data_IF_997616095837
#
_entry.id   IF_997616095837
#
_cell.length_a   1.000
_cell.length_b   1.000
_cell.length_c   1.000
_cell.angle_alpha   90.00
_cell.angle_beta   90.00
_cell.angle_gamma   90.00
#
_symmetry.space_group_name_H-M   'P 1'
#
loop_
_entity.id
_entity.type
_entity.pdbx_description
1 polymer ?
#
# COMPACT_ATOMS: atom_id res chain seq x y z
N UNK A 1 19.58 6.70 -34.25
CA UNK A 1 20.39 6.91 -34.10
C UNK A 1 21.62 7.77 -33.16
N UNK A 2 21.74 7.02 -32.07
CA UNK A 2 21.84 7.76 -30.78
C UNK A 2 23.11 7.67 -29.93
N UNK A 3 23.88 8.81 -31.20
CA UNK A 3 25.78 8.73 -30.98
C UNK A 3 25.86 9.73 -29.88
N UNK A 4 24.80 10.46 -29.48
CA UNK A 4 24.87 11.95 -29.22
C UNK A 4 24.71 12.31 -27.24
N UNK A 5 24.27 11.03 -27.12
CA UNK A 5 24.53 11.11 -25.17
C UNK A 5 25.44 10.26 -24.77
N UNK A 6 26.84 11.01 -24.54
CA UNK A 6 27.60 10.07 -24.05
C UNK A 6 27.40 9.09 -23.16
N UNK A 7 28.18 8.03 -21.84
CA UNK A 7 27.78 7.07 -21.39
C UNK A 7 27.28 8.13 -20.27
N UNK A 8 25.90 7.98 -20.28
CA UNK A 8 24.83 8.83 -19.11
C UNK A 8 25.39 8.08 -17.48
N UNK A 9 25.12 8.33 -16.68
CA UNK A 9 26.21 7.94 -15.35
C UNK A 9 24.84 6.96 -14.98
N UNK A 10 23.58 6.90 -15.43
CA UNK A 10 22.37 6.36 -15.32
C UNK A 10 21.65 5.22 -16.36
N UNK A 11 21.47 4.12 -16.32
CA UNK A 11 20.47 3.55 -17.45
C UNK A 11 19.60 3.26 -17.03
N UNK A 12 18.07 4.07 -17.34
CA UNK A 12 16.70 4.10 -17.62
C UNK A 12 16.54 2.69 -18.35
N UNK A 13 15.20 2.05 -17.61
CA UNK A 13 14.78 1.10 -18.24
C UNK A 13 13.36 0.83 -17.76
N UNK A 14 12.80 -0.15 -18.28
CA UNK A 14 10.72 -0.39 -18.26
C UNK A 14 11.24 -2.00 -17.27
N UNK A 15 10.75 -1.88 -16.26
CA UNK A 15 10.18 -3.41 -15.60
C UNK A 15 9.03 -3.79 -15.70
N UNK A 16 8.59 -4.73 -16.72
CA UNK A 16 7.61 -5.54 -16.18
C UNK A 16 7.61 -6.69 -15.32
N UNK A 17 7.21 -7.02 -14.26
CA UNK A 17 7.09 -8.35 -13.54
C UNK A 17 5.20 -8.84 -12.99
N UNK A 18 4.83 -9.86 -13.21
CA UNK A 18 4.32 -11.05 -12.66
C UNK A 18 4.70 -11.68 -11.62
N UNK A 19 3.65 -11.59 -10.37
CA UNK A 19 3.83 -12.08 -9.26
C UNK A 19 4.64 -12.02 -8.62
N UNK A 20 5.58 -11.13 -8.78
CA UNK A 20 6.76 -10.43 -7.92
C UNK A 20 7.37 -9.51 -7.44
N UNK A 21 7.56 -9.41 -6.39
CA UNK A 21 8.61 -8.23 -5.47
C UNK A 21 9.26 -7.54 -6.25
N UNK A 22 9.30 -6.43 -6.35
CA UNK A 22 10.27 -5.12 -6.87
C UNK A 22 11.65 -5.60 -6.56
N UNK A 23 12.28 -5.36 -5.12
CA UNK A 23 13.36 -5.91 -4.87
C UNK A 23 14.15 -7.18 -4.85
N UNK A 24 13.11 -8.42 -5.41
CA UNK A 24 13.07 -9.47 -5.87
C UNK A 24 13.85 -9.27 -7.12
N UNK A 25 13.31 -8.54 -8.26
CA UNK A 25 13.49 -8.44 -9.76
C UNK A 25 14.93 -7.78 -9.37
N UNK A 26 15.06 -6.69 -8.63
CA UNK A 26 16.30 -5.66 -8.87
C UNK A 26 17.22 -6.78 -8.04
N UNK A 27 17.71 -7.86 -7.01
CA UNK A 27 18.01 -8.74 -6.90
C UNK A 27 18.87 -9.70 -8.04
N UNK A 28 17.67 -9.50 -8.84
CA UNK A 28 18.15 -10.43 -10.27
C UNK A 28 19.26 -9.62 -11.20
N UNK A 29 18.81 -8.40 -11.29
CA UNK A 29 19.11 -7.51 -12.06
C UNK A 29 20.92 -7.51 -11.62
N UNK A 30 20.77 -7.15 -9.98
CA UNK A 30 22.21 -7.22 -9.73
C UNK A 30 22.86 -8.12 -9.75
N UNK A 31 22.46 -9.62 -9.56
CA UNK A 31 23.22 -10.50 -9.86
C UNK A 31 24.51 -10.65 -11.42
N UNK A 32 23.19 -10.67 -12.54
CA UNK A 32 22.98 -10.88 -14.03
C UNK A 32 24.39 -9.95 -14.10
N UNK A 33 24.56 -8.10 -13.36
CA UNK A 33 25.13 -7.79 -13.88
C UNK A 33 26.64 -7.47 -13.07
N UNK A 34 26.66 -8.66 -11.95
CA UNK A 34 27.61 -7.97 -11.24
C UNK A 34 27.83 -6.70 -10.67
N UNK A 35 26.63 -5.94 -9.96
CA UNK A 35 26.35 -5.17 -8.97
C UNK A 35 25.68 -5.20 -7.95
N UNK A 36 25.83 -4.21 -7.24
CA UNK A 36 24.85 -4.45 -5.92
C UNK A 36 23.65 -3.98 -6.16
N UNK A 37 22.81 -4.46 -5.42
CA UNK A 37 21.17 -4.33 -5.53
C UNK A 37 20.94 -2.37 -5.37
N UNK A 38 21.42 -1.93 -4.41
CA UNK A 38 21.59 -0.23 -4.40
C UNK A 38 21.84 0.64 -5.87
N UNK A 39 22.81 -0.24 -6.24
CA UNK A 39 22.65 1.00 -7.85
C UNK A 39 22.33 0.67 -8.79
N UNK A 40 20.50 -0.14 -8.06
CA UNK A 40 19.37 0.13 -8.84
C UNK A 40 18.06 0.78 -8.13
N UNK A 41 17.65 1.80 -8.69
CA UNK A 41 16.54 2.68 -8.33
C UNK A 41 15.27 2.57 -9.36
N UNK A 42 13.98 3.38 -7.87
CA UNK A 42 12.18 3.47 -8.49
C UNK A 42 12.12 4.33 -8.29
N UNK A 43 10.94 4.67 -8.82
CA UNK A 43 9.69 5.59 -7.84
C UNK A 43 8.99 5.05 -7.24
N UNK A 44 8.79 4.16 -7.16
CA UNK A 44 7.72 3.69 -5.85
C UNK A 44 7.52 1.86 -5.83
N UNK A 45 7.51 0.80 -5.27
CA UNK A 45 6.80 -0.53 -5.17
C UNK A 45 5.94 -0.40 -5.69
N UNK A 46 5.75 -1.68 -6.58
CA UNK A 46 4.35 -2.05 -6.91
C UNK A 46 4.21 -3.02 -6.75
N UNK A 47 2.47 -3.88 -6.18
CA UNK A 47 2.32 -4.77 -5.66
C UNK A 47 2.97 -6.37 -6.07
N UNK A 48 2.97 -7.11 -5.31
CA UNK A 48 3.24 -8.18 -5.53
C UNK A 48 2.37 -9.47 -6.43
N UNK A 49 1.36 -9.05 -5.76
CA UNK A 49 0.22 -10.14 -6.38
C UNK A 49 -0.68 -9.69 -8.02
N UNK A 50 0.17 -9.40 -8.86
CA UNK A 50 -0.46 -9.07 -10.19
C UNK A 50 0.75 -8.65 -11.07
N UNK A 51 0.33 -7.92 -12.43
CA UNK A 51 1.10 -7.75 -13.07
C UNK A 51 1.24 -6.20 -13.06
N UNK A 52 2.63 -5.84 -13.22
CA UNK A 52 3.27 -4.72 -13.10
C UNK A 52 4.45 -4.00 -14.00
N UNK A 53 3.93 -2.97 -13.90
CA UNK A 53 5.04 -2.23 -14.87
C UNK A 53 5.11 -0.84 -14.24
N UNK A 54 7.00 -0.81 -14.19
CA UNK A 54 7.57 0.82 -13.65
C UNK A 54 8.74 1.06 -14.37
N UNK A 55 8.84 2.20 -13.94
CA UNK A 55 10.57 2.72 -14.33
C UNK A 55 11.20 2.17 -13.46
N UNK A 56 12.39 2.24 -13.67
CA UNK A 56 13.63 2.24 -13.01
C UNK A 56 14.94 2.18 -13.66
N UNK A 57 16.04 2.85 -12.46
CA UNK A 57 17.52 3.47 -13.18
C UNK A 57 18.44 2.52 -12.22
N UNK A 58 19.49 2.08 -13.20
CA UNK A 58 20.82 1.76 -12.81
C UNK A 58 21.87 2.32 -13.18
N UNK A 59 22.62 2.93 -11.68
CA UNK A 59 23.94 3.24 -11.85
C UNK A 59 24.95 2.43 -12.44
N UNK A 60 25.44 3.50 -13.32
CA UNK A 60 27.25 3.09 -14.78
C UNK A 60 26.64 1.28 -14.69
N UNK A 61 25.11 0.94 -14.96
CA UNK A 61 24.81 -0.59 -15.55
C UNK A 61 24.93 -0.38 -17.27
N UNK A 62 25.30 -1.26 -18.09
CA UNK A 62 25.77 -1.02 -19.52
C UNK A 62 24.20 -1.94 -19.72
N UNK A 63 23.59 -1.67 -21.05
CA UNK A 63 22.40 -1.87 -21.40
C UNK A 63 22.67 -3.55 -22.26
N UNK A 64 24.17 -3.82 -22.94
CA UNK A 64 24.16 -5.33 -23.50
C UNK A 64 24.66 -6.12 -22.08
N UNK A 65 24.59 -5.94 -20.84
CA UNK A 65 24.37 -7.03 -19.86
C UNK A 65 23.03 -7.09 -19.54
N UNK A 66 22.04 -6.40 -20.25
CA UNK A 66 20.84 -6.95 -19.49
C UNK A 66 19.99 -6.97 -21.07
N UNK A 67 20.22 -6.79 -21.87
CA UNK A 67 19.82 -7.26 -23.10
C UNK A 67 19.79 -8.51 -23.39
N UNK A 68 18.34 -9.40 -23.36
CA UNK A 68 18.41 -10.58 -24.20
C UNK A 68 19.04 -11.75 -21.99
N UNK A 69 18.54 -11.07 -21.28
CA UNK A 69 18.81 -11.61 -20.39
C UNK A 69 17.99 -12.07 -19.74
N UNK A 70 18.21 -13.57 -19.46
CA UNK A 70 17.27 -14.56 -18.70
C UNK A 70 17.07 -13.64 -16.66
N UNK A 71 16.25 -13.50 -16.46
CA UNK A 71 15.91 -12.96 -15.28
C UNK A 71 14.38 -13.86 -14.40
N UNK A 72 14.14 -15.07 -15.14
CA UNK A 72 13.45 -16.11 -14.27
C UNK A 72 12.05 -15.34 -15.32
N UNK A 73 11.34 -16.52 -14.84
CA UNK A 73 9.72 -16.14 -15.50
C UNK A 73 8.88 -14.96 -14.99
N UNK A 74 8.39 -14.46 -15.52
CA UNK A 74 7.34 -13.39 -15.86
C UNK A 74 8.24 -12.42 -15.35
N UNK A 75 9.30 -11.80 -15.82
CA UNK A 75 10.07 -10.59 -15.68
C UNK A 75 10.78 -10.15 -16.88
N UNK A 76 10.57 -9.31 -17.53
CA UNK A 76 10.91 -8.85 -18.72
C UNK A 76 11.39 -7.44 -18.73
N UNK A 77 12.34 -6.68 -19.18
CA UNK A 77 13.13 -5.16 -19.45
C UNK A 77 13.05 -5.15 -20.60
N UNK A 78 13.12 -3.60 -20.77
CA UNK A 78 13.06 -3.11 -22.05
C UNK A 78 13.29 -1.18 -22.35
N UNK A 79 12.72 -0.80 -23.20
CA UNK A 79 13.15 0.70 -23.48
C UNK A 79 14.30 1.13 -22.59
N UNK A 80 15.21 0.90 -23.06
CA UNK A 80 16.53 1.33 -22.46
C UNK A 80 17.07 2.84 -22.88
N UNK A 81 17.44 3.73 -21.93
CA UNK A 81 18.12 4.82 -22.20
C UNK A 81 18.99 5.44 -21.34
N UNK A 82 20.13 5.54 -21.71
CA UNK A 82 20.98 6.38 -20.94
C UNK A 82 20.43 7.86 -20.55
N UNK A 83 20.44 8.28 -19.20
CA UNK A 83 19.96 9.25 -18.39
C UNK A 83 21.45 10.11 -17.96
N UNK A 84 21.43 11.19 -17.30
CA UNK A 84 22.22 11.97 -16.62
C UNK A 84 21.40 11.74 -14.58
N UNK A 85 20.01 11.66 -15.12
CA UNK A 85 19.39 11.65 -13.49
C UNK A 85 18.32 10.13 -13.59
N UNK A 86 18.80 9.75 -12.21
CA UNK A 86 18.55 8.28 -11.76
C UNK A 86 16.82 8.23 -11.18
N UNK A 87 16.01 7.82 -11.29
CA UNK A 87 14.72 7.63 -10.86
C UNK A 87 14.88 7.28 -9.37
N UNK A 88 14.15 8.50 -8.64
CA UNK A 88 14.36 8.41 -7.28
C UNK A 88 12.73 8.30 -6.44
N UNK A 89 12.69 7.80 -5.46
CA UNK A 89 11.44 7.68 -4.71
C UNK A 89 10.52 8.87 -4.53
N UNK A 90 9.30 8.53 -5.32
CA UNK A 90 8.40 9.18 -5.19
C UNK A 90 8.66 10.52 -6.52
N UNK A 91 9.08 9.61 -7.40
CA UNK A 91 9.53 10.55 -9.04
C UNK A 91 8.21 9.97 -9.87
N UNK A 92 7.15 9.41 -9.57
CA UNK A 92 5.87 8.99 -10.23
C UNK A 92 4.70 10.27 -9.78
N UNK A 93 3.94 10.21 -10.31
CA UNK A 93 2.32 11.64 -10.37
C UNK A 93 1.08 10.48 -9.73
N UNK A 94 1.22 8.98 -9.91
CA UNK A 94 0.40 7.79 -10.17
C UNK A 94 0.52 6.68 -10.62
N UNK A 95 -0.53 5.72 -10.44
CA UNK A 95 -0.56 4.36 -11.32
C UNK A 95 -1.71 4.33 -11.69
N UNK A 96 -1.75 3.70 -12.72
CA UNK A 96 -2.83 3.69 -14.02
C UNK A 96 -3.45 1.75 -13.39
N UNK A 97 -4.50 1.65 -13.19
CA UNK A 97 -5.22 0.27 -12.90
C UNK A 97 -5.82 -0.25 -13.58
N UNK A 98 -5.79 -1.66 -14.03
CA UNK A 98 -6.91 -2.13 -14.49
C UNK A 98 -7.22 -3.39 -14.26
N UNK A 99 -8.09 -3.42 -13.76
CA UNK A 99 -8.59 -4.66 -12.74
C UNK A 99 -9.83 -5.58 -13.14
N UNK A 100 -9.71 -6.63 -13.39
CA UNK A 100 -10.73 -7.82 -13.25
C UNK A 100 -11.25 -8.19 -12.21
N UNK A 101 -12.76 -7.52 -11.68
CA UNK A 101 -13.28 -8.43 -10.91
C UNK A 101 -13.74 -9.96 -11.57
N UNK A 102 -13.79 -10.76 -11.12
CA UNK A 102 -14.58 -12.03 -11.70
C UNK A 102 -15.57 -12.48 -10.51
N UNK A 103 -16.54 -13.16 -11.28
CA UNK A 103 -17.83 -14.17 -10.44
C UNK A 103 -18.47 -12.70 -10.41
N UNK A 104 -18.57 -12.02 -11.00
CA UNK A 104 -19.97 -10.64 -10.05
C UNK A 104 -21.06 -11.03 -10.45
N UNK A 105 -22.11 -10.82 -8.97
CA UNK A 105 -23.15 -11.41 -8.91
C UNK A 105 -24.21 -10.36 -8.43
N UNK A 106 -25.27 -10.34 -8.52
CA UNK A 106 -26.21 -9.25 -8.00
C UNK A 106 -26.28 -9.90 -6.71
N UNK A 107 -26.66 -8.10 -5.91
CA UNK A 107 -26.47 -8.76 -4.18
C UNK A 107 -27.86 -8.79 -3.84
N UNK A 108 -28.88 -8.69 -4.31
CA UNK A 108 -30.37 -9.07 -4.05
C UNK A 108 -30.95 -9.66 -5.00
N UNK A 109 -31.84 -10.80 -4.43
CA UNK A 109 -32.88 -11.60 -5.31
C UNK A 109 -33.73 -10.70 -6.35
N UNK A 110 -33.90 -9.70 -5.99
CA UNK A 110 -34.81 -8.29 -6.79
C UNK A 110 -34.01 -7.79 -7.56
N UNK A 111 -32.97 -8.00 -8.16
CA UNK A 111 -32.15 -7.10 -9.53
C UNK A 111 -32.13 -8.63 -10.34
N UNK A 112 -32.32 -7.94 -11.59
CA UNK A 112 -32.38 -9.04 -12.87
C UNK A 112 -30.71 -9.22 -13.53
N UNK A 113 -30.26 -9.61 -14.17
CA UNK A 113 -29.31 -9.38 -15.16
C UNK A 113 -29.36 -8.70 -16.17
N UNK A 114 -30.40 -7.63 -16.33
CA UNK A 114 -30.94 -6.81 -16.89
C UNK A 114 -30.06 -5.26 -16.67
N UNK A 115 -30.66 -5.49 -15.14
CA UNK A 115 -30.39 -4.09 -14.17
C UNK A 115 -28.67 -4.42 -14.24
N UNK A 116 -27.81 -5.07 -14.24
CA UNK A 116 -26.29 -5.24 -14.85
C UNK A 116 -25.62 -3.95 -14.85
N UNK A 117 -25.60 -3.42 -16.32
CA UNK A 117 -25.50 -2.61 -16.75
C UNK A 117 -25.54 -1.20 -16.26
N UNK A 118 -26.91 -0.71 -15.50
CA UNK A 118 -27.20 0.24 -14.70
C UNK A 118 -26.71 0.38 -13.59
N UNK A 119 -26.82 -0.96 -12.69
CA UNK A 119 -26.18 -0.66 -11.26
C UNK A 119 -24.29 -0.71 -11.79
N UNK A 120 -23.82 -1.02 -12.86
CA UNK A 120 -22.28 -0.43 -12.90
C UNK A 120 -22.10 0.74 -13.64
N UNK A 121 -22.91 0.85 -14.55
CA UNK A 121 -22.98 2.84 -14.55
C UNK A 121 -23.67 3.35 -13.59
N UNK A 122 -24.15 2.90 -12.75
CA UNK A 122 -24.25 3.90 -11.47
C UNK A 122 -23.02 3.87 -10.72
N UNK A 123 -22.69 2.92 -9.79
CA UNK A 123 -21.19 3.21 -9.27
C UNK A 123 -20.37 3.41 -9.83
N UNK A 124 -20.00 3.04 -11.30
CA UNK A 124 -18.43 3.64 -11.62
C UNK A 124 -18.67 5.34 -12.42
N UNK A 125 -20.22 5.65 -12.20
CA UNK A 125 -20.20 7.04 -12.37
C UNK A 125 -19.91 7.98 -11.60
N UNK A 126 -20.71 7.28 -10.28
CA UNK A 126 -20.21 7.80 -9.48
C UNK A 126 -19.20 7.91 -8.60
N UNK A 127 -18.18 6.57 -8.86
CA UNK A 127 -16.66 6.42 -8.38
C UNK A 127 -16.04 7.86 -9.25
N UNK A 128 -16.59 7.86 -10.75
CA UNK A 128 -15.54 8.46 -11.59
C UNK A 128 -16.17 10.73 -11.11
N UNK A 129 -17.36 10.85 -10.67
CA UNK A 129 -17.71 12.17 -9.94
C UNK A 129 -17.62 12.77 -9.19
N UNK A 130 -17.29 11.64 -8.25
CA UNK A 130 -17.51 11.81 -6.81
C UNK A 130 -16.38 11.01 -6.14
N UNK A 131 -15.60 10.47 -6.53
CA UNK A 131 -14.55 10.03 -6.23
C UNK A 131 -15.15 8.94 -4.84
N UNK A 132 -14.09 8.89 -3.55
CA UNK A 132 -13.83 7.74 -3.06
C UNK A 132 -13.11 8.61 -1.46
N UNK A 133 -13.61 8.15 -0.53
CA UNK A 133 -12.98 8.13 0.43
C UNK A 133 -11.28 7.50 0.81
N UNK A 134 -10.33 8.43 0.96
CA UNK A 134 -8.91 8.27 1.01
C UNK A 134 -8.44 7.33 2.04
N UNK A 135 -9.03 6.23 2.71
CA UNK A 135 -8.82 5.69 3.56
C UNK A 135 -7.42 4.79 2.85
N UNK A 136 -6.62 4.58 4.63
CA UNK A 136 -5.18 4.21 4.45
C UNK A 136 -6.39 2.37 4.29
N UNK A 137 -5.66 1.37 3.35
CA UNK A 137 -6.39 0.49 2.94
C UNK A 137 -5.49 -0.48 3.94
N UNK A 138 -6.21 -1.68 3.99
CA UNK A 138 -5.75 -2.88 5.65
C UNK A 138 -4.80 -3.49 5.38
N UNK A 139 -4.08 -3.40 4.33
CA UNK A 139 -2.19 -3.81 3.82
C UNK A 139 -1.90 -2.75 5.01
N UNK A 140 -2.14 -1.21 5.06
CA UNK A 140 -1.20 -0.44 5.86
C UNK A 140 -1.32 -0.78 7.42
N UNK A 141 -2.40 -1.47 8.32
CA UNK A 141 -2.24 -2.25 9.41
C UNK A 141 -1.76 -3.61 9.65
N UNK A 142 -1.32 -4.12 8.56
CA UNK A 142 -0.55 -5.85 8.38
C UNK A 142 -1.69 -6.22 7.91
N UNK A 143 -1.72 -7.91 7.15
CA UNK A 143 -2.50 -8.35 6.62
C UNK A 143 -3.28 -9.92 7.56
N UNK A 144 -2.47 -9.82 8.93
CA UNK A 144 -2.95 -10.73 9.93
C UNK A 144 -3.47 -9.85 11.45
N UNK A 145 -4.09 -11.04 12.17
CA UNK A 145 -4.71 -11.37 13.40
C UNK A 145 -4.54 -9.97 14.42
N UNK A 146 -2.98 -9.81 14.16
CA UNK A 146 -2.63 -8.41 15.08
C UNK A 146 -2.64 -6.93 14.22
N UNK A 147 -2.70 -5.95 14.78
CA UNK A 147 -2.96 -4.97 14.17
C UNK A 147 -1.33 -4.28 13.51
N UNK A 148 -0.67 -3.84 12.91
CA UNK A 148 0.55 -2.77 13.14
C UNK A 148 0.60 -1.65 13.92
N UNK A 149 -0.89 -1.19 13.93
CA UNK A 149 -0.81 -0.15 14.75
C UNK A 149 -0.60 -0.04 16.54
N UNK A 150 -1.17 -1.06 16.78
CA UNK A 150 -0.78 -1.72 18.75
C UNK A 150 0.77 -1.49 19.05
N UNK A 151 1.01 -1.86 18.21
CA UNK A 151 2.54 -1.82 18.44
C UNK A 151 3.18 -0.35 18.56
N UNK A 152 2.63 0.61 17.22
CA UNK A 152 2.51 1.84 17.59
C UNK A 152 2.52 2.12 19.04
N UNK A 153 1.19 2.13 19.19
CA UNK A 153 0.11 2.72 20.36
C UNK A 153 0.94 2.55 21.43
N UNK A 154 1.78 1.00 21.73
CA UNK A 154 2.67 0.64 22.73
C UNK A 154 3.81 1.39 22.98
N UNK A 155 4.32 1.71 21.99
CA UNK A 155 5.32 2.51 21.55
C UNK A 155 5.39 3.87 21.81
N UNK A 156 4.28 4.77 21.20
CA UNK A 156 3.83 5.67 21.56
C UNK A 156 3.64 6.27 23.53
N UNK A 157 3.20 5.15 24.16
CA UNK A 157 2.88 5.27 25.60
C UNK A 157 4.09 4.99 26.44
N UNK A 158 5.53 4.63 25.32
CA UNK A 158 6.18 4.13 26.06
C UNK A 158 6.28 2.51 27.04
N UNK A 159 5.61 1.75 26.75
CA UNK A 159 5.29 0.74 26.96
C UNK A 159 5.89 -0.42 26.10
N UNK A 160 7.43 -0.23 26.20
CA UNK A 160 8.31 -0.79 25.61
C UNK A 160 8.27 -2.42 25.84
N UNK A 161 8.07 -3.22 26.87
CA UNK A 161 8.10 -4.51 26.85
C UNK A 161 7.01 -4.74 26.43
N UNK A 162 5.58 -4.23 25.94
CA UNK A 162 4.14 -4.50 25.54
C UNK A 162 4.18 -4.12 23.83
N UNK A 163 5.43 -3.82 23.47
CA UNK A 163 5.77 -3.19 22.21
C UNK A 163 6.17 -4.85 21.72
N UNK A 164 7.03 -4.97 22.22
CA UNK A 164 8.23 -6.18 21.95
C UNK A 164 6.85 -7.66 22.16
N UNK A 165 6.09 -7.75 23.28
CA UNK A 165 5.40 -8.73 23.16
C UNK A 165 4.50 -8.51 21.71
N UNK A 166 3.72 -7.71 21.99
CA UNK A 166 2.97 -7.59 20.41
C UNK A 166 3.41 -8.07 19.57
N UNK A 167 4.97 -7.34 19.16
CA UNK A 167 5.74 -8.09 17.90
C UNK A 167 6.24 -10.00 17.85
N UNK A 168 6.14 -10.43 18.65
CA UNK A 168 6.62 -11.91 19.69
C UNK A 168 5.64 -12.68 19.38
N UNK A 169 4.15 -12.13 19.44
CA UNK A 169 3.04 -12.88 19.91
C UNK A 169 2.58 -13.83 18.31
N UNK A 170 1.95 -14.54 18.52
CA UNK A 170 1.13 -15.62 17.29
C UNK A 170 0.18 -14.89 16.59
N UNK A 171 0.45 -14.52 15.11
CA UNK A 171 -0.83 -13.49 14.80
C UNK A 171 -1.58 -14.33 13.77
N UNK A 172 -2.27 -14.91 14.31
CA UNK A 172 -3.34 -16.40 13.43
C UNK A 172 -2.82 -16.90 12.42
N UNK A 173 -3.18 -16.51 11.16
CA UNK A 173 -2.60 -17.39 9.84
C UNK A 173 -1.37 -16.69 9.53
N UNK A 174 -0.50 -17.84 10.15
CA UNK A 174 1.20 -17.69 9.71
C UNK A 174 1.28 -19.26 9.43
N UNK A 175 2.47 -18.92 8.71
CA UNK A 175 3.34 -20.66 8.22
C UNK A 175 3.63 -21.26 9.23
N UNK A 176 3.54 -22.79 8.99
CA UNK A 176 3.41 -23.85 10.49
C UNK A 176 5.14 -23.13 11.34
N UNK A 177 6.17 -22.98 10.35
CA UNK A 177 7.17 -22.54 11.11
C UNK A 177 7.54 -21.56 12.21
N UNK A 178 6.55 -20.58 11.64
CA UNK A 178 6.13 -19.11 12.02
C UNK A 178 5.73 -19.40 13.59
N UNK A 179 4.30 -19.77 13.79
CA UNK A 179 3.71 -20.22 14.92
C UNK A 179 4.50 -21.38 15.51
N UNK A 180 4.79 -22.01 15.10
CA UNK A 180 5.91 -22.96 15.95
C UNK A 180 6.85 -21.92 17.02
N UNK A 181 7.73 -20.88 15.91
CA UNK A 181 8.64 -20.43 16.81
C UNK A 181 7.97 -19.24 17.57
N UNK A 182 6.77 -18.62 17.49
CA UNK A 182 5.82 -17.89 18.56
C UNK A 182 5.56 -18.58 19.36
N UNK A 183 4.89 -19.67 19.50
CA UNK A 183 4.45 -20.59 20.62
C UNK A 183 5.88 -20.56 21.55
N UNK A 184 6.72 -21.00 21.23
CA UNK A 184 8.02 -21.21 22.21
C UNK A 184 8.59 -20.47 22.62
N UNK A 185 8.65 -18.73 22.17
CA UNK A 185 8.34 -17.88 23.32
C UNK A 185 7.63 -17.45 23.68
N UNK A 186 6.45 -17.95 23.73
CA UNK A 186 5.19 -17.62 25.08
C UNK A 186 5.15 -18.61 25.58
N UNK A 187 5.72 -19.78 25.58
CA UNK A 187 5.88 -20.98 26.53
C UNK A 187 7.49 -20.59 27.51
N UNK A 188 8.33 -20.42 27.00
CA UNK A 188 9.47 -20.25 27.24
C UNK A 188 10.16 -18.87 27.74
N UNK A 189 9.84 -17.70 26.88
CA UNK A 189 10.62 -16.35 26.88
C UNK A 189 12.10 -16.44 26.97
N UNK A 190 12.70 -17.57 26.41
CA UNK A 190 14.26 -17.69 25.79
C UNK A 190 14.65 -17.24 24.84
N UNK A 191 15.37 -16.39 24.81
CA UNK A 191 15.69 -15.33 23.62
C UNK A 191 16.95 -16.49 22.74
N UNK A 192 17.50 -16.80 23.79
CA UNK A 192 18.37 -18.05 23.19
C UNK A 192 18.18 -19.15 21.94
N UNK A 193 17.22 -19.74 22.97
CA UNK A 193 16.61 -20.99 22.47
C UNK A 193 15.58 -20.98 21.05
N UNK A 194 14.56 -19.49 21.48
CA UNK A 194 13.65 -18.52 20.12
C UNK A 194 14.72 -18.30 18.87
N UNK A 195 15.35 -18.05 19.08
CA UNK A 195 16.37 -17.02 18.18
C UNK A 195 17.21 -17.98 16.89
N UNK A 196 17.07 -19.21 17.62
CA UNK A 196 17.51 -20.69 16.66
C UNK A 196 16.33 -21.12 15.68
N UNK A 197 14.80 -21.26 16.33
CA UNK A 197 14.00 -21.41 15.71
C UNK A 197 13.27 -20.33 14.91
N UNK A 198 13.10 -18.98 14.92
CA UNK A 198 12.88 -18.39 14.56
C UNK A 198 13.48 -17.96 12.83
N UNK A 199 12.53 -17.84 12.09
CA UNK A 199 12.84 -18.61 10.50
C UNK A 199 13.99 -16.83 10.27
N UNK A 200 14.69 -16.34 9.35
CA UNK A 200 15.61 -15.55 8.47
C UNK A 200 14.59 -14.59 8.11
N UNK A 201 13.41 -14.92 7.51
CA UNK A 201 12.25 -13.94 7.26
C UNK A 201 11.78 -13.32 8.13
N UNK A 202 11.82 -13.05 9.51
CA UNK A 202 11.36 -12.52 10.40
C UNK A 202 12.27 -11.58 11.27
N UNK A 203 12.56 -10.52 10.67
CA UNK A 203 13.64 -9.65 10.59
C UNK A 203 13.48 -8.83 11.88
N UNK A 204 12.42 -8.59 12.26
CA UNK A 204 12.05 -7.60 13.44
C UNK A 204 12.35 -8.56 14.79
N UNK A 205 11.64 -9.81 14.61
CA UNK A 205 11.68 -10.80 15.74
C UNK A 205 13.05 -10.99 16.07
N UNK A 206 13.84 -11.33 14.57
CA UNK A 206 15.15 -11.88 15.05
C UNK A 206 16.02 -10.81 15.71
N UNK A 207 16.16 -9.63 15.29
CA UNK A 207 16.62 -8.17 15.71
C UNK A 207 16.14 -8.08 17.70
N UNK A 208 15.53 -8.04 17.65
CA UNK A 208 14.64 -8.38 19.19
C UNK A 208 15.59 -9.44 19.97
N UNK A 209 15.41 -10.58 19.59
CA UNK A 209 16.07 -11.68 20.12
C UNK A 209 17.67 -11.32 19.83
N UNK A 210 18.57 -11.02 19.19
CA UNK A 210 19.33 -10.94 19.23
C UNK A 210 20.11 -10.10 19.84
N UNK A 211 19.61 -8.87 20.08
CA UNK A 211 19.86 -7.66 21.03
C UNK A 211 19.71 -7.98 23.08
N UNK A 212 18.43 -8.78 22.64
CA UNK A 212 18.19 -9.31 24.53
C UNK A 212 19.42 -10.48 24.50
N UNK A 213 19.78 -11.36 23.66
CA UNK A 213 20.81 -12.24 24.19
C UNK A 213 22.29 -11.64 24.48
N UNK A 214 22.64 -10.59 23.49
CA UNK A 214 23.83 -9.90 24.17
C UNK A 214 23.36 -8.50 25.29
N UNK A 215 22.44 -8.27 25.72
CA UNK A 215 21.80 -7.22 26.65
C UNK A 215 22.43 -7.81 28.14
N UNK A 216 23.06 -7.09 28.83
CA UNK A 216 23.22 -7.05 30.50
C UNK A 216 22.30 -7.19 30.80
N UNK A 217 20.99 -7.17 30.67
CA UNK A 217 19.67 -6.57 31.52
C UNK A 217 18.71 -6.97 30.28
N UNK A 218 18.10 -7.96 31.57
CA UNK A 218 16.93 -9.17 30.79
C UNK A 218 15.14 -8.03 30.39
N UNK A 219 15.40 -6.66 30.69
CA UNK A 219 14.66 -5.87 31.12
C UNK A 219 14.40 -4.72 29.57
N UNK A 220 15.89 -4.58 29.30
CA UNK A 220 15.89 -3.82 27.85
C UNK A 220 15.15 -3.93 27.02
N UNK A 221 13.52 -3.74 27.23
CA UNK A 221 12.89 -4.14 26.05
C UNK A 221 13.04 -2.83 24.66
N UNK A 222 13.06 -1.59 25.30
CA UNK A 222 13.82 -0.05 24.71
C UNK A 222 14.83 -0.78 23.64
N UNK A 223 16.05 -1.04 24.14
CA UNK A 223 16.87 -1.51 23.39
C UNK A 223 16.89 -2.75 22.38
N UNK A 224 16.02 -3.84 22.83
CA UNK A 224 15.69 -4.67 22.03
C UNK A 224 14.48 -3.78 20.78
N UNK A 225 14.01 -2.89 21.22
CA UNK A 225 13.21 -2.42 19.94
C UNK A 225 14.14 -1.56 18.90
N UNK A 226 15.17 -0.73 19.33
CA UNK A 226 16.51 -0.24 18.90
C UNK A 226 16.92 -1.10 17.70
N UNK A 227 17.03 -2.32 18.41
CA UNK A 227 17.90 -3.53 16.99
C UNK A 227 16.98 -3.50 16.08
N UNK A 228 15.84 -3.10 16.27
CA UNK A 228 14.58 -3.43 14.72
C UNK A 228 15.25 -2.76 13.97
N UNK A 229 15.69 -2.60 12.63
CA UNK A 229 15.90 -1.49 11.71
C UNK A 229 14.90 -0.14 11.42
N UNK A 230 15.14 1.19 11.61
CA UNK A 230 14.60 2.15 11.82
C UNK A 230 12.96 2.19 10.74
N UNK A 231 13.32 1.57 9.63
CA UNK A 231 11.99 1.80 8.90
C UNK A 231 10.63 0.66 9.18
N UNK A 232 11.23 -0.34 9.92
CA UNK A 232 10.18 -1.43 10.39
C UNK A 232 9.41 -0.68 11.64
N UNK A 233 10.50 0.22 12.76
CA UNK A 233 9.57 0.74 13.29
C UNK A 233 8.71 1.76 13.27
N UNK A 234 9.47 2.75 12.45
CA UNK A 234 8.65 4.20 12.05
C UNK A 234 7.01 3.40 11.27
N UNK A 235 7.56 2.36 10.72
CA UNK A 235 6.02 1.71 9.71
C UNK A 235 4.75 1.39 11.28
N UNK A 236 5.74 0.79 12.22
CA UNK A 236 4.04 1.04 13.22
C UNK A 236 3.49 2.40 14.30
N UNK A 237 4.59 3.33 14.05
CA UNK A 237 4.31 4.61 14.58
C UNK A 237 3.25 5.59 13.32
N UNK A 238 3.84 5.12 12.31
CA UNK A 238 2.69 5.44 10.80
C UNK A 238 1.31 4.93 10.92
N UNK A 239 1.25 3.58 11.06
CA UNK A 239 0.22 2.87 11.54
C UNK A 239 -1.22 3.45 12.48
N UNK A 240 -0.58 3.93 13.20
CA UNK A 240 -1.07 4.66 14.38
C UNK A 240 -1.83 5.70 13.67
N UNK A 241 -1.14 6.89 12.94
CA UNK A 241 -1.46 7.90 12.27
C UNK A 241 -2.60 7.57 11.07
N UNK A 242 -2.35 6.88 10.65
CA UNK A 242 -2.87 6.14 9.47
C UNK A 242 -4.56 5.70 10.35
N UNK A 243 -4.89 4.84 11.61
CA UNK A 243 -5.58 4.56 12.39
C UNK A 243 -6.53 5.68 12.51
N UNK A 244 -5.62 6.64 13.35
CA UNK A 244 -6.81 7.95 13.90
C UNK A 244 -7.35 8.58 12.50
N UNK A 245 -6.73 8.59 12.30
CA UNK A 245 -6.97 9.16 10.48
C UNK A 245 -7.69 9.04 9.72
N UNK A 246 -8.34 7.31 9.53
CA UNK A 246 -9.14 6.96 9.25
C UNK A 246 -10.38 6.97 9.59
N UNK A 247 -10.68 6.75 11.43
CA UNK A 247 -11.49 6.91 12.40
C UNK A 247 -11.71 8.63 12.15
N UNK A 248 -11.15 9.46 12.24
CA UNK A 248 -11.48 11.38 11.93
C UNK A 248 -12.42 11.25 10.63
N UNK A 249 -11.89 10.68 9.37
CA UNK A 249 -12.02 10.67 8.20
C UNK A 249 -13.74 9.96 7.77
N UNK A 250 -13.70 9.03 8.09
CA UNK A 250 -15.60 8.43 8.92
C UNK A 250 -16.09 9.35 9.39
N UNK A 251 -16.02 9.39 10.61
CA UNK A 251 -16.57 10.60 11.23
C UNK A 251 -16.66 12.38 10.75
N UNK A 252 -16.09 12.64 9.95
CA UNK A 252 -16.23 13.98 9.23
C UNK A 252 -16.98 14.09 8.45
N UNK A 253 -16.68 12.66 7.51
CA UNK A 253 -17.96 12.34 6.62
C UNK A 253 -19.32 11.99 6.62
N UNK A 254 -19.40 11.45 7.94
CA UNK A 254 -20.27 11.06 8.68
C UNK A 254 -21.49 12.58 9.00
N UNK A 255 -20.46 13.54 9.69
CA UNK A 255 -21.27 14.30 10.21
C UNK A 255 -21.50 15.45 9.46
N UNK A 256 -21.20 15.72 8.27
CA UNK A 256 -21.51 16.80 7.03
C UNK A 256 -20.86 16.55 5.63
N UNK A 257 -21.22 14.98 5.13
CA UNK A 257 -21.21 14.35 4.11
C UNK A 257 -20.21 15.13 3.22
N UNK A 258 -20.37 15.73 1.86
CA UNK A 258 -19.47 16.12 0.92
C UNK A 258 -19.46 16.93 0.79
N UNK A 259 -19.12 18.07 1.64
CA UNK A 259 -19.74 19.50 1.95
C UNK A 259 -18.51 20.46 2.80
N UNK A 260 -17.68 21.35 2.16
CA UNK A 260 -16.45 21.96 3.06
C UNK A 260 -17.28 22.47 3.98
N UNK A 261 -16.99 22.64 5.17
CA UNK A 261 -17.95 23.98 6.47
C UNK A 261 -16.67 24.42 7.23
N UNK A 262 -17.25 25.23 8.16
CA UNK A 262 -16.32 26.30 8.84
C UNK A 262 -15.85 25.20 9.66
N UNK A 263 -14.65 25.65 10.21
CA UNK A 263 -13.74 25.33 10.82
C UNK A 263 -12.64 23.55 10.26
N UNK A 264 -12.95 23.64 8.83
CA UNK A 264 -12.52 22.47 8.04
C UNK A 264 -10.86 22.63 7.84
N UNK A 265 -10.02 22.01 7.89
CA UNK A 265 -8.28 22.68 6.45
C UNK A 265 -8.58 21.82 5.32
N UNK A 266 -8.22 23.23 4.60
CA UNK A 266 -8.19 22.29 2.98
C UNK A 266 -6.65 23.11 2.44
N UNK A 267 -6.10 21.80 1.89
CA UNK A 267 -4.78 22.30 1.05
C UNK A 267 -5.04 23.25 0.02
N UNK A 268 -3.70 24.45 0.34
CA UNK A 268 -3.77 25.62 -0.70
C UNK A 268 -2.75 25.02 -2.12
N UNK A 269 -1.73 24.24 -1.23
CA UNK A 269 -0.40 24.06 -2.18
C UNK A 269 -0.07 22.75 -1.44
N UNK A 270 -0.19 21.90 -2.71
CA UNK A 270 0.56 20.62 -2.58
C UNK A 270 1.76 20.34 -3.28
N UNK A 271 2.99 20.59 -2.27
CA UNK A 271 4.49 20.39 -2.99
C UNK A 271 5.09 19.54 -3.15
N UNK A 272 4.36 17.86 -2.96
CA UNK A 272 4.69 16.43 -3.23
C UNK A 272 4.18 16.74 -4.72
N UNK A 273 3.70 17.10 -5.21
CA UNK A 273 2.58 17.13 -6.44
C UNK A 273 3.51 18.08 -7.99
N UNK A 274 4.70 18.94 -7.20
CA UNK A 274 5.89 19.28 -8.38
C UNK A 274 7.20 18.88 -7.98
N UNK A 275 7.63 18.27 -7.01
CA UNK A 275 8.50 17.98 -7.16
C UNK A 275 9.46 16.42 -7.64
N UNK A 276 10.51 16.50 -7.99
CA UNK A 276 11.35 15.74 -8.01
C UNK A 276 12.13 15.64 -6.91
N UNK A 277 12.06 15.25 -6.37
CA UNK A 277 13.06 15.31 -4.72
C UNK A 277 13.62 14.05 -4.27
N UNK A 278 14.90 14.39 -3.77
CA UNK A 278 15.64 13.68 -2.86
C UNK A 278 16.68 12.28 -3.24
N UNK A 279 17.94 12.42 -3.00
CA UNK A 279 18.59 11.46 -3.36
C UNK A 279 18.88 10.02 -1.80
N UNK A 280 17.87 9.45 -2.47
CA UNK A 280 17.51 8.53 -1.16
C UNK A 280 18.11 7.19 -1.77
N UNK A 281 18.41 6.92 -1.67
CA UNK A 281 18.87 5.27 -1.85
C UNK A 281 18.07 4.20 -0.89
N UNK A 282 17.42 3.27 -1.23
CA UNK A 282 16.74 2.36 -0.17
C UNK A 282 17.59 1.38 0.75
N UNK A 283 17.29 1.54 1.85
CA UNK A 283 18.13 0.23 2.83
C UNK A 283 17.93 -0.59 2.44
N UNK A 284 18.37 -1.67 2.25
CA UNK A 284 17.42 -3.70 2.07
C UNK A 284 16.88 -3.62 3.67
N UNK A 285 15.81 -3.15 3.69
CA UNK A 285 14.93 -3.47 4.85
C UNK A 285 13.95 -4.72 5.14
N UNK A 286 13.98 -5.18 3.83
CA UNK A 286 13.45 -7.14 3.82
C UNK A 286 11.92 -6.71 3.86
N UNK A 287 11.57 -5.08 3.97
CA UNK A 287 9.97 -5.21 4.35
C UNK A 287 9.99 -3.41 3.27
N UNK A 288 9.16 -3.89 2.12
CA UNK A 288 9.25 -2.81 1.37
C UNK A 288 7.75 -2.01 1.64
N UNK A 289 7.41 -1.90 2.15
CA UNK A 289 6.22 -1.08 2.85
C UNK A 289 6.88 0.09 3.47
N UNK A 290 8.19 -0.55 4.60
CA UNK A 290 8.53 -0.02 5.99
C UNK A 290 9.74 0.90 5.05
N UNK A 291 9.87 0.36 4.15
CA UNK A 291 11.22 1.05 2.90
C UNK A 291 10.68 2.70 2.32
N UNK A 292 8.78 2.59 1.59
CA UNK A 292 8.56 3.10 1.10
C UNK A 292 8.17 4.26 1.98
N UNK A 293 7.49 4.06 3.31
CA UNK A 293 7.38 5.03 4.29
C UNK A 293 8.23 5.92 4.61
N UNK A 294 9.73 5.48 4.97
CA UNK A 294 10.48 5.98 5.43
C UNK A 294 10.91 6.77 4.41
N UNK A 295 11.41 6.79 3.19
CA UNK A 295 11.64 7.37 1.81
C UNK A 295 10.55 8.94 1.07
N UNK A 296 9.24 8.44 2.09
CA UNK A 296 7.99 9.52 2.20
C UNK A 296 8.33 9.99 3.32
N UNK A 297 8.62 10.12 3.95
CA UNK A 297 9.14 10.44 5.68
C UNK A 297 10.41 11.83 5.09
N UNK A 298 11.42 10.89 4.90
CA UNK A 298 12.53 12.12 4.11
C UNK A 298 12.44 12.80 3.35
N UNK A 299 11.84 12.37 2.36
CA UNK A 299 11.24 13.31 1.23
C UNK A 299 10.56 14.62 1.72
N UNK A 300 9.50 14.12 2.68
CA UNK A 300 8.77 15.00 3.28
C UNK A 300 9.08 16.06 4.38
N UNK A 301 10.25 15.53 4.72
CA UNK A 301 11.22 16.82 5.44
C UNK A 301 11.50 17.59 5.03
N UNK A 302 10.88 18.50 5.38
CA UNK A 302 10.64 19.75 5.07
C UNK A 302 9.33 20.25 4.28
N UNK A 303 8.55 19.53 3.77
CA UNK A 303 7.26 19.73 2.68
C UNK A 303 6.34 19.46 3.45
N UNK A 304 5.23 19.91 4.27
CA UNK A 304 4.47 19.36 4.51
C UNK A 304 3.02 20.12 3.55
N UNK A 305 2.10 19.54 3.73
CA UNK A 305 0.76 20.39 2.94
C UNK A 305 0.60 21.54 3.11
N UNK A 306 0.85 22.69 2.91
CA UNK A 306 0.24 23.93 3.48
C UNK A 306 -1.58 24.10 3.18
N UNK A 307 -1.88 24.36 4.51
CA UNK A 307 -3.49 24.16 4.63
C UNK A 307 -4.08 25.85 4.89
N UNK A 308 -5.03 26.26 4.63
CA UNK A 308 -6.08 26.86 5.07
C UNK A 308 -6.99 26.57 6.09
N UNK A 309 -7.11 27.30 6.98
CA UNK A 309 -8.22 26.88 8.18
C UNK A 309 -9.39 27.77 7.33
N UNK A 310 -10.34 27.01 7.70
CA UNK A 310 -12.06 27.50 6.69
C UNK A 310 -12.96 28.45 8.09
N UNK A 311 -12.77 29.68 7.80
CA UNK A 311 -13.06 30.28 9.17
C UNK A 311 -14.54 31.06 8.97
N UNK A 312 -15.33 30.88 7.70
CA UNK A 312 -16.56 31.58 7.16
C UNK A 312 -17.54 30.31 6.50
N UNK A 313 -18.34 30.67 6.33
CA UNK A 313 -19.28 29.75 5.64
C UNK A 313 -19.11 30.20 4.31
N UNK A 314 -19.53 31.33 3.99
CA UNK A 314 -18.88 31.96 2.76
C UNK A 314 -17.84 31.70 2.07
N UNK A 315 -16.65 31.64 2.74
CA UNK A 315 -15.66 31.11 2.45
C UNK A 315 -15.27 29.50 2.35
N UNK A 316 -16.20 28.62 2.91
CA UNK A 316 -16.67 27.12 2.45
C UNK A 316 -17.36 26.96 1.43
N UNK A 317 -18.48 27.92 1.21
CA UNK A 317 -19.20 27.78 -0.02
C UNK A 317 -17.94 27.83 -1.63
N UNK A 318 -17.03 28.57 -1.54
CA UNK A 318 -16.07 28.23 -2.06
C UNK A 318 -14.61 27.65 -2.68
N UNK A 319 -14.89 26.40 -1.89
CA UNK A 319 -13.91 25.64 -1.29
C UNK A 319 -14.54 24.04 -1.88
N UNK A 320 -13.54 23.10 -2.71
CA UNK A 320 -13.84 21.66 -3.21
C UNK A 320 -13.62 21.23 -2.01
N UNK A 321 -14.64 19.86 -2.21
CA UNK A 321 -14.34 18.80 -1.35
C UNK A 321 -13.22 17.82 -1.56
N UNK A 322 -12.55 17.81 -2.89
CA UNK A 322 -11.56 17.70 -3.18
C UNK A 322 -10.03 18.03 -2.28
N UNK A 323 -9.87 19.62 -1.91
CA UNK A 323 -9.20 20.34 -0.86
C UNK A 323 -9.33 19.97 0.47
N UNK A 324 -10.22 19.16 0.52
CA UNK A 324 -10.56 19.11 2.03
C UNK A 324 -9.22 18.15 2.52
N UNK A 325 -8.27 18.22 3.74
CA UNK A 325 -7.38 17.37 3.88
C UNK A 325 -7.72 17.37 5.63
N UNK A 326 -7.39 16.25 6.31
CA UNK A 326 -7.31 16.03 7.86
C UNK A 326 -6.02 15.42 8.21
N UNK A 327 -5.51 16.09 9.56
CA UNK A 327 -4.17 15.88 10.02
C UNK A 327 -4.02 14.22 10.28
N UNK A 328 -2.57 14.16 9.81
CA UNK A 328 -2.38 12.46 10.37
C UNK A 328 -1.33 13.71 11.77
N UNK A 329 -1.57 12.82 13.55
CA UNK A 329 -1.34 13.21 14.58
C UNK A 329 -0.27 13.66 14.72
N UNK A 330 0.47 14.59 15.13
CA UNK A 330 2.25 15.10 15.15
C UNK A 330 1.84 16.45 15.89
N UNK A 331 3.08 16.84 16.44
CA UNK A 331 3.39 17.86 16.84
C UNK A 331 3.77 19.08 16.26
N UNK A 332 3.40 19.07 15.05
CA UNK A 332 3.25 19.91 13.67
C UNK A 332 2.25 20.66 12.68
N UNK A 333 1.22 19.44 13.00
CA UNK A 333 -0.04 20.14 12.63
C UNK A 333 -1.17 20.73 13.04
N UNK A 334 -1.97 20.87 12.05
CA UNK A 334 -3.22 21.98 12.56
C UNK A 334 -4.22 20.93 12.94
N UNK A 335 -5.00 20.88 14.14
CA UNK A 335 -6.14 20.33 13.61
C UNK A 335 -7.60 21.12 13.59
N UNK A 336 -9.01 20.49 12.49
CA UNK A 336 -10.00 21.24 12.32
C UNK A 336 -10.42 22.17 13.88
N UNK A 337 -11.24 23.06 13.69
CA UNK A 337 -11.98 23.87 14.49
C UNK A 337 -13.54 23.59 14.96
N UNK A 338 -14.05 22.96 14.11
CA UNK A 338 -14.92 22.43 14.29
C UNK A 338 -15.62 20.94 15.40
N UNK A 339 -16.40 20.22 15.27
CA UNK A 339 -16.38 18.94 15.95
C UNK A 339 -15.66 17.76 15.64
N UNK A 340 -14.91 18.04 14.70
CA UNK A 340 -13.90 16.95 14.30
C UNK A 340 -12.55 16.91 15.17
N UNK A 341 -12.01 18.76 15.33
CA UNK A 341 -11.48 18.72 16.54
C UNK A 341 -11.45 17.74 17.80
N UNK A 342 -12.35 17.88 17.92
CA UNK A 342 -12.99 17.41 19.50
C UNK A 342 -13.71 15.77 19.25
N UNK A 343 -13.62 15.35 18.08
CA UNK A 343 -13.54 13.81 17.80
C UNK A 343 -11.76 13.58 17.88
N UNK A 344 -11.01 14.24 17.39
CA UNK A 344 -9.34 13.67 17.78
C UNK A 344 -8.89 13.78 19.01
N UNK A 345 -9.25 14.77 19.83
CA UNK A 345 -9.26 15.38 21.04
C UNK A 345 -9.82 13.78 21.97
N UNK A 346 -11.06 13.24 21.58
CA UNK A 346 -12.17 12.47 22.35
C UNK A 346 -11.35 11.11 22.09
N UNK A 347 -11.11 10.63 20.81
CA UNK A 347 -10.82 9.76 20.53
C UNK A 347 -9.28 9.27 20.67
N UNK A 348 -8.28 9.87 20.59
CA UNK A 348 -7.12 9.74 21.14
C UNK A 348 -6.86 9.46 22.32
N UNK A 349 -7.27 10.28 23.13
CA UNK A 349 -7.63 9.83 24.40
C UNK A 349 -7.91 8.61 24.60
N UNK A 350 -8.89 7.94 24.27
CA UNK A 350 -8.95 6.22 24.68
C UNK A 350 -7.76 6.08 24.77
N UNK A 351 -7.02 6.05 23.90
CA UNK A 351 -5.42 5.41 23.77
C UNK A 351 -4.19 6.12 24.58
N UNK A 352 -4.48 7.04 25.28
CA UNK A 352 -4.25 7.88 26.15
C UNK A 352 -2.79 8.86 25.54
N UNK A 353 -3.07 9.07 24.42
CA UNK A 353 -2.87 10.53 23.41
C UNK A 353 -3.59 10.97 23.39
N UNK A 354 -3.24 12.60 23.00
CA UNK A 354 -3.22 14.30 23.20
C UNK A 354 -2.76 14.84 21.78
N UNK A 355 -3.81 15.29 21.03
CA UNK A 355 -3.44 15.61 20.02
C UNK A 355 -2.48 16.85 19.64
N UNK A 356 -2.80 17.65 20.98
CA UNK A 356 -1.92 18.86 21.38
C UNK A 356 -0.97 18.28 21.71
N UNK A 357 -0.66 17.28 22.51
CA UNK A 357 0.75 17.18 22.77
C UNK A 357 0.81 15.66 22.92
N UNK A 358 1.65 15.63 21.11
CA UNK A 358 2.55 14.62 20.84
C UNK A 358 4.00 14.67 20.42
N UNK A 359 4.76 15.85 21.29
CA UNK A 359 6.07 15.54 21.42
C UNK A 359 6.26 14.18 22.58
N UNK A 360 7.59 13.85 22.46
CA UNK A 360 8.14 11.96 23.28
C UNK A 360 9.69 12.27 23.57
N UNK A 361 9.50 12.03 24.49
CA UNK A 361 10.93 11.98 25.42
C UNK A 361 12.22 11.48 24.08
N UNK A 362 11.68 10.38 23.06
CA UNK A 362 12.60 9.69 22.19
C UNK A 362 11.78 10.66 20.89
N UNK A 363 13.07 10.93 20.12
CA UNK A 363 13.19 11.75 18.63
C UNK A 363 12.14 10.97 17.67
N UNK A 364 12.57 9.74 17.32
CA UNK A 364 12.00 8.95 16.69
C UNK A 364 9.71 8.34 16.86
N UNK A 365 9.76 8.53 18.58
CA UNK A 365 8.14 8.52 18.97
C UNK A 365 7.66 10.05 19.00
N UNK A 366 8.55 11.01 17.94
CA UNK A 366 8.01 12.42 18.01
C UNK A 366 7.54 12.34 16.93
N UNK A 367 6.66 12.09 16.31
CA UNK A 367 6.52 12.49 14.81
C UNK A 367 5.72 13.64 14.93
N UNK A 368 5.76 14.10 13.61
CA UNK A 368 5.55 15.40 13.32
C UNK A 368 4.54 15.78 12.59
N UNK A 369 3.79 15.19 12.63
CA UNK A 369 2.12 14.50 11.34
C UNK A 369 2.65 15.12 10.08
N UNK A 370 1.24 15.36 9.33
CA UNK A 370 1.14 15.52 8.23
C UNK A 370 -0.43 16.26 7.59
N UNK A 371 -0.53 16.18 6.79
CA UNK A 371 -2.40 16.22 5.98
C UNK A 371 -2.37 15.24 5.07
N UNK A 372 -3.60 14.82 4.68
CA UNK A 372 -3.96 13.97 3.88
C UNK A 372 -5.35 14.35 3.20
N UNK A 373 -5.29 14.47 2.21
CA UNK A 373 -6.59 14.67 1.38
C UNK A 373 -7.86 13.11 2.00
N UNK A 374 -9.55 13.88 1.98
CA UNK A 374 -10.37 13.26 2.55
C UNK A 374 -10.88 12.22 1.21
N UNK A 375 -10.78 12.86 -0.17
CA UNK A 375 -11.72 12.69 -1.20
C UNK A 375 -10.75 12.61 -2.13
N UNK A 376 -10.26 11.23 -2.94
CA UNK A 376 -10.02 11.17 -4.03
C UNK A 376 -10.71 10.87 -5.06
N UNK A 377 -10.16 11.99 -6.23
CA UNK A 377 -10.95 11.39 -7.80
C UNK A 377 -10.68 10.64 -8.54
N UNK A 378 -10.12 9.78 -8.53
CA UNK A 378 -9.85 8.76 -9.95
C UNK A 378 -10.13 9.72 -11.10
N UNK A 379 -9.15 9.64 -12.55
CA UNK A 379 -8.48 9.78 -13.56
C UNK A 379 -9.10 8.99 -14.46
N UNK A 380 -9.46 9.67 -15.68
CA UNK A 380 -9.43 8.33 -17.01
C UNK A 380 -10.52 6.51 -16.28
N UNK A 381 -11.67 7.04 -16.03
CA UNK A 381 -12.32 5.69 -15.09
C UNK A 381 -12.96 5.43 -16.55
N UNK A 382 -12.67 4.32 -16.70
CA UNK A 382 -13.57 3.61 -17.88
C UNK A 382 -13.87 2.25 -17.75
N UNK A 383 -14.98 1.23 -17.95
CA UNK A 383 -14.87 0.03 -17.68
C UNK A 383 -15.47 -1.16 -18.88
N UNK A 384 -15.50 -2.75 -18.78
CA UNK A 384 -16.50 -3.35 -19.70
C UNK A 384 -16.67 -4.59 -19.28
N UNK A 385 -17.66 -4.47 -19.18
CA UNK A 385 -17.93 -6.29 -18.69
C UNK A 385 -17.78 -7.50 -20.24
N UNK A 386 -17.84 -8.23 -19.67
CA UNK A 386 -17.37 -9.58 -20.45
C UNK A 386 -18.03 -10.63 -19.91
N UNK A 387 -18.81 -11.65 -20.24
CA UNK A 387 -19.27 -12.99 -20.32
C UNK A 387 -17.96 -13.95 -20.35
N UNK A 388 -18.12 -15.04 -19.81
CA UNK A 388 -16.97 -15.88 -19.95
C UNK A 388 -17.33 -17.27 -19.13
N UNK A 389 -16.57 -18.60 -19.11
CA UNK A 389 -17.04 -19.69 -18.67
C UNK A 389 -16.07 -19.63 -18.11
N UNK A 390 -14.65 -20.15 -18.73
CA UNK A 390 -13.32 -20.69 -18.08
C UNK A 390 -13.21 -19.92 -16.48
N UNK A 391 -13.21 -20.02 -15.13
CA UNK A 391 -12.61 -19.15 -14.78
C UNK A 391 -10.92 -18.74 -14.84
N UNK A 392 -9.84 -19.42 -15.19
CA UNK A 392 -8.67 -19.30 -15.61
C UNK A 392 -8.21 -18.30 -17.15
N UNK A 393 -9.75 -17.96 -17.89
CA UNK A 393 -9.48 -17.57 -18.70
C UNK A 393 -9.24 -15.88 -18.68
N UNK A 394 -8.17 -15.38 -19.15
CA UNK A 394 -7.45 -14.13 -18.58
C UNK A 394 -8.61 -12.91 -19.79
N UNK A 395 -9.17 -12.41 -18.84
CA UNK A 395 -10.52 -11.08 -19.11
C UNK A 395 -9.40 -9.74 -19.50
N UNK A 396 -8.42 -9.61 -19.06
CA UNK A 396 -7.63 -8.23 -19.25
C UNK A 396 -6.23 -8.66 -20.26
N UNK A 397 -5.85 -7.96 -20.90
CA UNK A 397 -4.30 -8.09 -21.55
C UNK A 397 -3.42 -7.32 -21.08
N UNK A 398 -2.20 -7.89 -20.84
CA UNK A 398 -1.13 -7.65 -20.55
C UNK A 398 -0.24 -6.51 -21.38
N UNK A 399 0.76 -5.77 -21.01
CA UNK A 399 1.16 -5.19 -22.20
C UNK A 399 2.03 -6.14 -23.01
N UNK A 400 2.78 -7.36 -22.80
CA UNK A 400 3.42 -8.74 -22.50
C UNK A 400 2.44 -9.14 -23.79
N UNK A 401 1.57 -9.24 -23.53
CA UNK A 401 0.14 -10.01 -24.53
C UNK A 401 0.19 -9.29 -26.08
N UNK A 402 -0.58 -8.29 -25.77
CA UNK A 402 0.13 -6.97 -26.57
C UNK A 402 1.14 -7.24 -27.60
N UNK A 403 2.17 -6.52 -27.38
CA UNK A 403 3.51 -6.89 -27.74
C UNK A 403 3.71 -8.00 -28.57
N UNK A 404 2.98 -9.07 -28.30
CA UNK A 404 3.30 -10.61 -28.57
C UNK A 404 1.98 -10.70 -29.53
N UNK A 405 0.72 -9.60 -29.60
CA UNK A 405 -0.40 -10.01 -30.67
C UNK A 405 -1.04 -10.73 -30.39
N UNK A 406 -1.24 -11.35 -29.04
CA UNK A 406 -2.30 -12.16 -28.53
C UNK A 406 -3.64 -10.97 -28.83
N UNK A 407 -4.81 -12.16 -29.08
CA UNK A 407 -5.88 -11.62 -29.40
C UNK A 407 -6.68 -10.81 -28.14
N UNK A 408 -7.10 -9.64 -28.38
CA UNK A 408 -8.30 -9.09 -27.19
C UNK A 408 -9.33 -10.22 -26.80
N UNK A 409 -9.52 -10.12 -25.22
CA UNK A 409 -10.79 -11.03 -24.98
C UNK A 409 -12.04 -10.49 -25.11
N UNK A 410 -12.85 -11.57 -25.69
CA UNK A 410 -14.18 -10.92 -26.11
C UNK A 410 -15.30 -12.07 -25.51
N UNK A 411 -16.73 -11.22 -25.31
CA UNK A 411 -17.42 -11.86 -24.51
C UNK A 411 -18.30 -12.79 -24.61
N UNK A 412 -18.69 -14.24 -24.15
CA UNK A 412 -18.83 -15.22 -24.80
C UNK A 412 -20.32 -15.10 -24.33
N UNK A 413 -21.55 -15.37 -25.72
CA UNK A 413 -22.69 -14.88 -25.89
C UNK A 413 -22.93 -16.16 -24.80
N UNK A 414 -24.22 -15.97 -23.62
CA UNK A 414 -24.85 -16.28 -22.63
C UNK A 414 -23.91 -17.19 -21.47
N UNK A 415 -22.42 -16.69 -21.27
CA UNK A 415 -21.39 -17.49 -21.13
C UNK A 415 -22.18 -17.79 -19.26
N UNK A 416 -21.35 -18.07 -18.62
CA UNK A 416 -22.15 -18.68 -17.23
C UNK A 416 -21.39 -17.43 -16.60
N UNK A 417 -20.49 -16.97 -16.62
CA UNK A 417 -19.77 -16.11 -15.18
C UNK A 417 -19.99 -14.86 -16.27
N UNK A 418 -19.70 -13.56 -15.37
CA UNK A 418 -19.61 -12.71 -15.29
C UNK A 418 -18.48 -11.32 -15.12
N UNK A 419 -17.71 -11.34 -15.94
CA UNK A 419 -16.16 -10.47 -15.18
C UNK A 419 -16.75 -8.91 -15.65
N UNK A 420 -16.11 -8.12 -14.78
CA UNK A 420 -16.42 -6.84 -15.21
C UNK A 420 -14.43 -5.94 -15.06
N UNK A 421 -14.24 -5.65 -16.24
CA UNK A 421 -13.19 -4.86 -16.09
C UNK A 421 -12.97 -3.28 -15.90
N UNK A 422 -12.56 -2.58 -14.85
CA UNK A 422 -12.53 -1.47 -14.88
C UNK A 422 -10.87 -1.11 -14.60
N UNK A 423 -10.57 0.30 -15.47
CA UNK A 423 -9.84 1.30 -15.48
C UNK A 423 -9.51 2.75 -14.55
N UNK A 424 -8.43 3.05 -14.18
CA UNK A 424 -8.49 4.17 -13.63
C UNK A 424 -7.29 4.29 -13.26
N UNK A 425 -7.15 5.91 -13.09
CA UNK A 425 -5.74 6.63 -12.69
C UNK A 425 -5.95 6.99 -11.47
N UNK A 426 -4.72 6.65 -10.60
CA UNK A 426 -4.76 7.27 -8.81
C UNK A 426 -3.15 7.91 -8.86
N UNK A 427 -3.47 8.89 -8.06
CA UNK A 427 -2.41 9.54 -7.55
C UNK A 427 -1.06 8.65 -6.45
N UNK A 428 -0.59 9.09 -6.23
CA UNK A 428 0.58 8.75 -5.10
C UNK A 428 -0.30 8.87 -3.91
N UNK A 429 0.04 7.98 -3.24
CA UNK A 429 -0.33 7.73 -1.31
C UNK A 429 -1.83 7.01 -1.57
N UNK A 430 -2.30 6.72 -3.06
CA UNK A 430 -3.83 6.19 -3.01
C UNK A 430 -3.74 4.75 -3.19
N UNK A 431 -4.84 3.84 -2.52
CA UNK A 431 -5.17 2.98 -2.65
C UNK A 431 -6.55 2.26 -3.28
N UNK A 432 -6.42 1.19 -4.58
CA UNK A 432 -6.90 0.83 -5.78
C UNK A 432 -8.09 0.24 -4.71
N UNK A 433 -8.06 -0.50 -3.43
CA UNK A 433 -8.16 -1.27 -3.03
C UNK A 433 -9.61 -0.56 -2.33
N UNK A 434 -9.52 0.88 -1.99
CA UNK A 434 -10.28 1.59 -1.71
C UNK A 434 -11.29 2.63 -2.34
N UNK A 435 -10.97 2.64 -3.77
CA UNK A 435 -11.42 2.81 -5.07
C UNK A 435 -12.86 1.50 -5.14
N UNK A 436 -12.30 0.26 -5.30
CA UNK A 436 -13.04 -1.03 -5.25
C UNK A 436 -14.37 -0.82 -4.18
N UNK A 437 -13.73 -0.90 -3.09
CA UNK A 437 -14.34 -0.96 -1.55
C UNK A 437 -15.79 0.25 -1.98
N UNK A 438 -15.59 1.30 -2.76
CA UNK A 438 -16.48 2.07 -3.19
C UNK A 438 -17.49 1.56 -4.34
N UNK A 439 -16.89 1.08 -5.66
CA UNK A 439 -17.84 0.60 -6.16
C UNK A 439 -18.70 -0.79 -6.05
N UNK A 440 -18.00 -1.63 -5.10
CA UNK A 440 -18.67 -2.95 -4.63
C UNK A 440 -18.89 -2.99 -3.47
N UNK A 441 -18.92 -2.00 -2.17
CA UNK A 441 -19.72 -1.81 -1.39
C UNK A 441 -19.47 -2.99 -0.32
N UNK A 442 -17.98 -3.67 -0.34
CA UNK A 442 -18.38 -4.71 -0.03
C UNK A 442 -16.89 -4.82 1.17
N UNK A 443 -16.34 -5.71 2.02
CA UNK A 443 -15.15 -5.27 2.79
C UNK A 443 -13.83 -5.57 1.61
N UNK A 444 -12.63 -5.28 1.91
CA UNK A 444 -11.78 -5.65 0.89
C UNK A 444 -10.84 -5.94 1.88
N UNK A 445 -10.69 -6.27 3.41
CA UNK A 445 -9.50 -6.80 3.87
C UNK A 445 -9.54 -8.24 3.09
N UNK A 446 -8.18 -8.52 3.71
CA UNK A 446 -7.78 -9.87 3.35
C UNK A 446 -8.19 -11.12 3.30
N UNK A 447 -8.77 -10.84 4.78
CA UNK A 447 -9.31 -11.83 5.22
C UNK A 447 -10.69 -12.41 4.58
N UNK A 448 -11.62 -11.16 4.36
CA UNK A 448 -12.58 -11.41 3.40
C UNK A 448 -12.56 -11.81 2.13
N UNK A 449 -11.56 -10.67 1.67
CA UNK A 449 -11.08 -11.34 -0.11
C UNK A 449 -10.36 -12.79 0.05
N UNK A 450 -9.58 -13.27 0.69
CA UNK A 450 -9.74 -14.69 1.17
C UNK A 450 -10.09 -15.72 1.04
N UNK A 451 -11.93 -15.67 2.16
CA UNK A 451 -12.67 -16.22 1.83
C UNK A 451 -13.75 -16.47 0.33
N UNK A 452 -13.75 -14.95 -0.01
CA UNK A 452 -14.38 -15.25 -1.18
C UNK A 452 -13.53 -15.62 -2.03
N UNK A 453 -12.42 -15.85 -2.44
CA UNK A 453 -11.59 -16.73 -3.30
C UNK A 453 -11.42 -18.13 -2.74
N UNK A 454 -11.38 -18.45 -1.77
CA UNK A 454 -11.81 -19.98 -1.60
C UNK A 454 -13.19 -20.26 -1.81
N UNK A 455 -14.08 -19.89 -1.44
CA UNK A 455 -15.20 -19.86 -2.07
C UNK A 455 -14.95 -20.61 -3.48
N UNK A 456 -14.86 -19.31 -4.37
CA UNK A 456 -15.11 -19.42 -6.01
C UNK A 456 -13.72 -20.08 -6.25
N UNK A 457 -12.98 -21.09 -5.71
CA UNK A 457 -12.15 -21.60 -5.94
C UNK A 457 -12.83 -23.13 -5.82
N UNK A 458 -13.28 -23.47 -4.81
CA UNK A 458 -14.41 -24.82 -4.62
C UNK A 458 -15.33 -24.69 -5.15
N UNK A 459 -15.98 -24.06 -5.73
CA UNK A 459 -16.93 -23.63 -7.01
C UNK A 459 -16.56 -24.43 -8.31
N UNK A 460 -15.37 -23.71 -8.39
CA UNK A 460 -14.63 -23.72 -10.01
C UNK A 460 -14.07 -25.11 -9.76
N UNK A 461 -13.30 -25.76 -8.15
CA UNK A 461 -12.94 -27.19 -8.40
C UNK A 461 -14.37 -28.34 -8.53
N UNK A 462 -15.45 -28.15 -8.01
CA UNK A 462 -16.16 -28.90 -8.49
C UNK A 462 -16.74 -29.01 -9.54
N UNK A 463 -17.18 -27.77 -10.38
CA UNK A 463 -17.32 -27.66 -11.68
C UNK A 463 -16.24 -28.22 -12.81
N UNK A 464 -15.00 -28.30 -12.50
CA UNK A 464 -14.21 -29.43 -13.32
C UNK A 464 -14.14 -30.87 -12.78
N UNK A 465 -14.26 -31.19 -11.28
CA UNK A 465 -14.35 -32.25 -11.30
C UNK A 465 -16.08 -33.14 -11.99
N UNK A 466 -17.13 -32.41 -11.83
CA UNK A 466 -18.34 -32.40 -12.41
C UNK A 466 -18.10 -32.63 -14.41
N UNK A 467 -17.46 -32.27 -14.71
CA UNK A 467 -16.98 -32.27 -16.43
C UNK A 467 -16.05 -33.12 -16.52
N UNK A 468 -15.13 -33.84 -15.62
CA UNK A 468 -14.32 -34.87 -15.72
C UNK A 468 -14.92 -35.74 -15.58
N UNK A 469 -15.79 -36.09 -14.61
CA UNK A 469 -16.83 -37.26 -14.39
C UNK A 469 -17.63 -37.48 -15.82
N UNK A 470 -18.13 -36.60 -16.62
CA UNK A 470 -19.42 -36.43 -17.65
C UNK A 470 -18.24 -37.25 -18.66
N UNK A 471 -16.88 -36.93 -19.03
CA UNK A 471 -16.60 -37.05 -19.87
C UNK A 471 -15.88 -38.20 -19.97
#
# INVERSE_FOLDING_TARGET
DFSASGPGEHLSFILYKENKDTMECLNQLARVTGTLSTAYTFAGTKDKRGVTVQKCSGYRVYQSKLEGAYLGPGVKIGGFKYVKDRVNLGDLSGNEFVITLRDVALATDHETETDIPKILETSLTSLAESGFINYYGMQRFGTRNISTHQVGLAMLASSWETAVDIIMMPKGDEKPDFVAARNLWMEKRDYKECLKVFPRSCIAERAILTAMQKSKRSDDYYGALQAIPRNLRLMYLHAVQSFVWNHAASERIRLYGNKVVKGDLVAKFNPLAQSNASKVTPEDTGDAEAAEITAIEEHRQGRMIEVELVETDEQAATKSIEDLVLPLPGHAVKYPTNEIGEFYKSFMAKYGLDPHDMKRKQRETSLTGDYRRVIIKPKNVSWKSLRYDDPNFPLSMTDLDRINGAPEPVSIPDGKRLGVIVSFTLETSSYATMALREILRSDTGAGFQSVMSNKSKVETDAERTALEDSA
#
